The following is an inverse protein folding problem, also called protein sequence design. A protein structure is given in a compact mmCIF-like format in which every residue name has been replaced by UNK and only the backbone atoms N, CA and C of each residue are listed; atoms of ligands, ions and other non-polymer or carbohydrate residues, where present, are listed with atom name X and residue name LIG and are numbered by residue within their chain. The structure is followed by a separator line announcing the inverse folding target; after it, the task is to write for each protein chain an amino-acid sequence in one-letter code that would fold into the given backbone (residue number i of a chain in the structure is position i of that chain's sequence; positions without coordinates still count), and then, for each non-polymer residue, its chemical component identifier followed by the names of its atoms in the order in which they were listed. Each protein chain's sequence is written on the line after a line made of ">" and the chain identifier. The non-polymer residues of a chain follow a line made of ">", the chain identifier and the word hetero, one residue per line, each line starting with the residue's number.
data_IF_844351263565
#
_entry.id   IF_844351263565
#
_cell.length_a   1.000
_cell.length_b   1.000
_cell.length_c   1.000
_cell.angle_alpha   90.00
_cell.angle_beta   90.00
_cell.angle_gamma   90.00
#
_symmetry.space_group_name_H-M   'P 1'
#
loop_
_entity.id
_entity.type
_entity.pdbx_description
1 polymer ?
#
# COMPACT_ATOMS: atom_id res chain seq x y z
N UNK A 1 1.07 3.42 2.41
CA UNK A 1 0.77 4.34 1.48
C UNK A 1 1.91 5.21 1.62
N UNK A 2 2.95 5.63 0.63
CA UNK A 2 4.22 6.30 0.55
C UNK A 2 4.00 7.18 -0.79
N UNK A 3 3.25 6.73 -1.98
CA UNK A 3 3.26 7.22 -3.18
C UNK A 3 2.11 8.68 -3.24
N UNK A 4 1.03 8.70 -2.54
CA UNK A 4 0.39 10.32 -2.91
C UNK A 4 0.98 11.24 -3.30
N UNK A 5 2.52 12.03 -2.61
CA UNK A 5 2.98 13.30 -2.84
C UNK A 5 3.96 12.84 -4.34
N UNK A 6 4.39 11.85 -4.70
CA UNK A 6 4.85 11.62 -6.01
C UNK A 6 3.87 11.37 -7.11
N UNK A 7 2.85 11.09 -7.13
CA UNK A 7 1.93 10.58 -7.58
C UNK A 7 1.15 11.74 -8.23
N UNK A 8 1.32 13.10 -7.32
CA UNK A 8 0.46 14.33 -7.47
C UNK A 8 1.60 15.54 -7.87
N UNK A 9 2.70 15.20 -8.23
CA UNK A 9 3.54 16.36 -7.92
C UNK A 9 4.54 16.10 -9.05
N UNK A 10 5.21 17.35 -9.70
CA UNK A 10 6.26 17.73 -10.57
C UNK A 10 5.28 17.36 -11.77
N UNK A 11 4.36 17.43 -12.07
CA UNK A 11 3.61 17.65 -13.45
C UNK A 11 3.01 15.74 -13.53
N UNK A 12 3.34 15.33 -12.83
CA UNK A 12 2.14 13.91 -12.94
C UNK A 12 0.82 13.52 -12.44
N UNK A 13 0.45 14.91 -12.00
CA UNK A 13 -1.38 14.93 -11.92
C UNK A 13 -1.31 16.29 -12.10
N UNK A 14 -2.87 16.37 -13.65
CA UNK A 14 -3.20 17.37 -14.38
C UNK A 14 -3.81 18.69 -13.65
N UNK A 15 -4.22 18.17 -12.94
CA UNK A 15 -5.67 18.73 -12.03
C UNK A 15 -4.86 20.05 -11.35
N UNK A 16 -6.08 21.05 -11.65
CA UNK A 16 -5.48 22.13 -11.34
C UNK A 16 -4.42 22.50 -9.90
N UNK A 17 -5.19 21.76 -9.10
CA UNK A 17 -4.83 22.16 -7.39
C UNK A 17 -3.15 21.50 -7.51
N UNK A 18 -2.78 20.54 -8.57
CA UNK A 18 -1.53 19.59 -8.46
C UNK A 18 -0.13 20.68 -9.41
N UNK A 19 -0.69 20.92 -9.89
CA UNK A 19 0.07 21.86 -11.08
C UNK A 19 1.64 22.57 -10.68
N UNK A 20 1.40 23.20 -9.19
CA UNK A 20 2.28 24.29 -8.91
C UNK A 20 3.13 23.21 -7.99
N UNK A 21 3.35 22.10 -7.84
CA UNK A 21 3.30 21.74 -6.10
C UNK A 21 4.72 20.61 -7.24
N UNK A 22 5.78 20.70 -6.12
CA UNK A 22 7.19 19.76 -6.74
C UNK A 22 6.84 18.98 -5.23
N UNK A 23 7.78 18.34 -5.28
CA UNK A 23 8.10 16.67 -4.87
C UNK A 23 9.13 17.51 -3.31
N UNK A 24 9.94 18.02 -3.93
CA UNK A 24 10.47 18.35 -2.42
C UNK A 24 9.78 19.72 -1.73
N UNK A 25 8.54 20.13 -2.20
CA UNK A 25 8.02 20.78 -0.97
C UNK A 25 7.51 20.33 -0.09
N UNK A 26 7.76 19.09 0.13
CA UNK A 26 6.55 18.17 0.90
C UNK A 26 7.67 17.27 1.57
N UNK A 27 7.57 17.26 3.05
CA UNK A 27 8.44 15.97 4.00
C UNK A 27 7.37 15.43 4.88
N UNK A 28 8.26 14.17 5.28
CA UNK A 28 7.41 13.25 5.95
C UNK A 28 8.24 13.68 6.94
N UNK A 29 6.91 13.26 8.36
CA UNK A 29 7.15 13.40 9.82
C UNK A 29 7.47 12.04 9.99
N UNK A 30 8.30 12.03 10.77
CA UNK A 30 8.95 10.48 11.67
C UNK A 30 8.22 10.34 12.79
N UNK A 31 7.98 9.26 13.20
CA UNK A 31 7.54 8.81 15.05
C UNK A 31 8.22 10.14 15.87
N UNK A 32 9.48 9.46 15.56
CA UNK A 32 11.02 10.14 16.60
C UNK A 32 10.61 11.96 16.31
N UNK A 33 10.03 12.78 15.79
CA UNK A 33 9.32 13.82 15.73
C UNK A 33 10.02 14.88 14.41
N UNK A 34 11.07 13.95 13.99
CA UNK A 34 12.17 14.53 13.26
C UNK A 34 11.50 14.61 11.95
N UNK A 35 12.02 15.22 11.11
CA UNK A 35 11.09 15.48 9.34
C UNK A 35 12.72 15.09 8.19
N UNK A 36 11.83 13.90 7.43
CA UNK A 36 12.92 13.59 6.50
C UNK A 36 12.21 13.52 4.36
N UNK A 37 12.95 13.74 3.66
CA UNK A 37 12.68 13.40 2.56
C UNK A 37 11.87 13.08 2.44
N UNK A 38 10.83 12.64 1.23
CA UNK A 38 9.79 12.18 0.74
C UNK A 38 10.45 10.69 0.22
N UNK A 39 11.83 10.37 -0.23
CA UNK A 39 12.57 9.21 -0.48
C UNK A 39 12.52 8.23 0.62
N UNK A 40 12.85 9.11 2.14
CA UNK A 40 13.01 8.40 3.00
C UNK A 40 11.82 7.31 3.74
N UNK A 41 10.97 7.31 3.26
CA UNK A 41 9.51 6.68 3.74
C UNK A 41 9.63 5.16 4.34
N UNK A 42 10.66 4.16 3.75
CA UNK A 42 11.43 3.05 3.96
C UNK A 42 11.91 3.22 5.52
N UNK A 43 12.41 4.35 6.04
CA UNK A 43 12.69 4.71 7.44
C UNK A 43 12.16 5.93 8.55
N UNK A 44 11.28 6.18 7.78
CA UNK A 44 10.89 7.53 8.27
C UNK A 44 8.47 7.55 7.70
N UNK A 45 7.67 6.45 8.27
CA UNK A 45 6.70 6.18 8.38
C UNK A 45 5.56 6.12 9.32
N UNK A 46 4.85 6.46 9.74
CA UNK A 46 3.66 6.32 10.48
C UNK A 46 3.44 4.61 11.03
N UNK A 47 3.00 4.10 10.25
CA UNK A 47 2.96 2.57 9.94
C UNK A 47 3.14 1.53 8.79
N UNK A 48 3.39 0.63 8.79
CA UNK A 48 3.22 -0.04 7.74
C UNK A 48 2.13 -0.80 7.99
N UNK A 49 1.56 -0.83 6.60
CA UNK A 49 0.38 -1.37 6.11
C UNK A 49 0.70 -2.24 5.81
N UNK A 50 -0.52 -3.86 6.54
CA UNK A 50 -0.19 -5.32 5.66
C UNK A 50 -1.06 -5.75 4.65
N UNK A 51 -0.19 -6.62 3.39
CA UNK A 51 -0.85 -6.71 2.36
C UNK A 51 -1.55 -8.02 2.57
N UNK A 52 -3.27 -7.73 1.93
CA UNK A 52 -4.19 -8.98 2.45
C UNK A 52 -3.86 -10.99 1.74
N UNK A 53 -3.92 -11.21 2.81
CA UNK A 53 -3.49 -12.71 2.22
C UNK A 53 -3.98 -13.84 2.22
N UNK A 54 -5.34 -14.62 1.24
CA UNK A 54 -5.66 -15.66 1.30
C UNK A 54 -6.40 -16.52 0.30
N UNK A 55 -5.27 -16.59 -0.72
CA UNK A 55 -5.40 -17.49 -1.81
C UNK A 55 -4.25 -17.81 -2.45
N UNK A 56 -3.24 -18.58 -1.70
CA UNK A 56 -2.46 -19.00 -2.31
C UNK A 56 -2.49 -20.26 -3.29
N UNK A 57 -3.36 -21.12 -3.32
CA UNK A 57 -3.60 -21.95 -4.24
C UNK A 57 -4.63 -21.25 -5.65
N UNK A 58 -5.30 -20.25 -5.70
CA UNK A 58 -5.96 -19.92 -6.80
C UNK A 58 -4.48 -18.89 -7.43
N UNK A 59 -3.66 -18.63 -6.72
CA UNK A 59 -2.63 -17.63 -7.45
C UNK A 59 -1.57 -18.66 -8.05
N UNK A 60 -1.72 -19.54 -8.16
CA UNK A 60 -0.75 -20.71 -9.19
C UNK A 60 -1.28 -20.78 -10.36
N UNK A 61 -2.93 -20.58 -10.19
CA UNK A 61 -3.28 -21.27 -11.34
C UNK A 61 -4.03 -19.93 -11.96
N UNK A 62 -4.20 -18.57 -11.19
CA UNK A 62 -4.52 -17.13 -11.88
C UNK A 62 -3.91 -16.32 -11.70
N UNK A 63 -2.21 -16.16 -11.11
CA UNK A 63 -1.47 -14.94 -10.42
C UNK A 63 -0.79 -14.32 -12.18
N UNK A 64 -1.09 -15.08 -13.11
CA UNK A 64 -0.63 -14.63 -14.35
C UNK A 64 -1.62 -13.94 -14.66
N UNK A 65 -1.36 -12.33 -15.68
CA UNK A 65 -1.72 -11.53 -15.80
C UNK A 65 -1.76 -12.37 -17.59
N UNK A 66 -1.33 -13.13 -18.35
CA UNK A 66 -1.09 -13.40 -19.41
C UNK A 66 -2.09 -14.82 -19.75
N UNK A 67 -2.59 -15.07 -18.44
CA UNK A 67 -3.86 -15.82 -18.78
C UNK A 67 -5.32 -15.26 -19.29
N UNK A 68 -5.60 -16.08 -20.37
CA UNK A 68 -7.03 -15.52 -20.92
C UNK A 68 -8.37 -15.72 -20.64
N UNK A 69 -8.39 -16.68 -20.16
CA UNK A 69 -9.33 -16.89 -18.78
C UNK A 69 -10.36 -16.26 -18.10
N UNK A 70 -8.70 -16.21 -16.86
CA UNK A 70 -9.38 -15.26 -15.61
C UNK A 70 -7.82 -15.19 -14.97
N UNK A 71 -7.30 -13.30 -14.87
CA UNK A 71 -6.36 -13.15 -14.17
C UNK A 71 -6.43 -12.86 -12.88
N UNK A 72 -5.84 -13.08 -11.85
CA UNK A 72 -6.44 -12.95 -10.29
C UNK A 72 -6.08 -11.17 -9.85
N UNK A 73 -5.35 -10.75 -10.60
CA UNK A 73 -4.76 -9.38 -9.89
C UNK A 73 -4.90 -8.77 -11.40
N UNK A 74 -6.16 -8.83 -12.25
CA UNK A 74 -6.33 -7.86 -13.21
C UNK A 74 -7.59 -8.15 -13.08
N UNK A 75 -8.02 -6.81 -13.45
CA UNK A 75 -9.44 -6.66 -13.42
C UNK A 75 -10.31 -5.90 -14.82
N UNK A 76 -9.32 -6.38 -15.86
CA UNK A 76 -9.15 -6.27 -17.31
C UNK A 76 -10.03 -5.09 -18.09
N UNK A 77 -11.17 -4.41 -16.89
CA UNK A 77 -11.89 -3.07 -17.68
C UNK A 77 -12.45 -2.29 -16.64
N UNK A 78 -13.06 -0.84 -16.39
CA UNK A 78 -13.92 -0.24 -16.15
C UNK A 78 -14.04 -0.05 -14.62
N UNK A 79 -13.74 -1.10 -13.47
CA UNK A 79 -12.90 -0.85 -12.19
C UNK A 79 -11.93 -1.50 -12.00
N UNK A 80 -10.50 -0.60 -11.77
CA UNK A 80 -9.43 -1.09 -10.88
C UNK A 80 -9.54 -1.68 -9.34
N UNK A 81 -8.98 -2.40 -9.43
CA UNK A 81 -8.59 -2.80 -7.75
C UNK A 81 -9.60 -3.81 -7.57
N UNK A 82 -10.60 -4.33 -8.00
CA UNK A 82 -10.89 -5.48 -7.70
C UNK A 82 -10.93 -6.64 -6.59
N UNK A 83 -11.51 -7.30 -5.56
CA UNK A 83 -11.34 -7.78 -4.87
C UNK A 83 -10.22 -7.41 -4.27
N UNK A 84 -8.70 -7.38 -4.34
CA UNK A 84 -7.52 -6.98 -4.30
C UNK A 84 -7.23 -6.00 -4.06
N UNK A 85 -6.48 -5.04 -3.29
CA UNK A 85 -6.27 -3.97 -3.03
C UNK A 85 -5.54 -3.06 -4.17
N UNK A 86 -4.93 -3.96 -5.11
CA UNK A 86 -4.46 -3.16 -6.01
C UNK A 86 -3.88 -3.87 -7.28
N UNK A 87 -4.39 -3.88 -8.59
CA UNK A 87 -3.87 -4.59 -10.03
C UNK A 87 -2.61 -4.67 -9.66
N UNK A 88 -1.73 -3.83 -9.61
CA UNK A 88 -0.34 -4.01 -9.67
C UNK A 88 -0.10 -5.03 -8.45
N UNK A 89 -0.48 -6.11 -8.16
CA UNK A 89 -0.69 -7.57 -6.95
C UNK A 89 0.25 -8.47 -8.14
N UNK A 90 1.91 -8.75 -7.57
CA UNK A 90 2.31 -9.60 -8.50
C UNK A 90 2.27 -11.23 -7.99
N UNK A 91 2.20 -10.59 -6.44
CA UNK A 91 2.20 -12.26 -5.47
C UNK A 91 2.11 -12.10 -4.21
N UNK A 92 0.45 -12.89 -3.82
CA UNK A 92 0.73 -13.34 -2.36
C UNK A 92 1.32 -14.07 -1.61
N UNK A 93 1.63 -13.66 -0.79
CA UNK A 93 2.99 -14.47 -0.06
C UNK A 93 2.42 -14.96 1.17
N UNK A 94 2.48 -16.25 1.74
CA UNK A 94 2.01 -16.94 3.02
C UNK A 94 2.60 -15.84 4.31
N UNK A 95 1.73 -15.34 4.97
CA UNK A 95 2.33 -15.32 6.18
C UNK A 95 2.55 -16.47 7.25
N UNK A 96 3.98 -16.81 7.39
CA UNK A 96 4.03 -18.33 8.43
C UNK A 96 4.09 -17.65 9.69
N UNK A 97 3.90 -16.43 10.06
CA UNK A 97 3.96 -15.88 11.71
C UNK A 97 2.59 -15.94 12.28
N UNK A 98 2.27 -16.04 13.30
CA UNK A 98 1.36 -15.35 14.10
C UNK A 98 0.44 -13.74 13.48
N UNK A 99 -0.44 -13.71 13.73
CA UNK A 99 -1.10 -12.36 13.55
C UNK A 99 -0.48 -11.19 14.01
N UNK A 100 -0.25 -11.12 15.34
CA UNK A 100 0.55 -10.21 15.69
C UNK A 100 1.93 -10.01 14.91
N UNK A 101 3.02 -10.96 14.92
CA UNK A 101 4.23 -10.76 14.02
C UNK A 101 3.93 -10.08 12.47
N UNK A 102 2.69 -10.31 12.24
CA UNK A 102 2.15 -9.49 10.83
C UNK A 102 1.55 -8.21 10.88
N UNK A 103 0.98 -8.30 12.11
CA UNK A 103 0.43 -6.59 12.16
C UNK A 103 1.52 -5.96 13.32
N UNK A 104 2.51 -5.69 12.64
CA UNK A 104 3.72 -5.19 13.72
C UNK A 104 2.73 -4.17 14.89
N UNK A 105 3.73 -4.41 15.95
CA UNK A 105 3.58 -4.04 17.17
C UNK A 105 2.50 -2.53 17.20
N UNK A 106 2.98 -1.44 16.51
CA UNK A 106 2.83 -0.24 16.58
C UNK A 106 1.08 -0.64 16.02
N UNK A 107 1.07 -1.04 14.93
CA UNK A 107 -0.88 -1.46 14.50
C UNK A 107 -2.00 -1.97 15.25
N UNK A 108 -0.84 -3.12 16.24
CA UNK A 108 -2.38 -3.35 17.56
C UNK A 108 -1.79 -2.01 18.81
N UNK A 109 -1.24 -1.37 18.65
CA UNK A 109 -1.28 -0.54 19.74
C UNK A 109 -2.48 0.53 19.03
N UNK A 110 -2.18 0.79 17.98
CA UNK A 110 -3.09 1.81 17.34
C UNK A 110 -4.33 1.07 17.05
N UNK A 111 -4.77 0.16 17.08
CA UNK A 111 -6.03 -0.56 17.08
C UNK A 111 -6.54 -0.59 17.91
N UNK A 112 -5.71 -1.10 19.26
CA UNK A 112 -6.45 -1.00 20.96
C UNK A 112 -6.96 0.72 21.39
N UNK A 113 -5.97 1.27 20.70
CA UNK A 113 -6.04 2.95 21.12
C UNK A 113 -7.78 3.42 20.66
N UNK A 114 -8.03 2.79 19.35
CA UNK A 114 -9.22 3.21 17.88
C UNK A 114 -10.37 2.72 18.70
N UNK A 115 -10.42 1.32 19.17
CA UNK A 115 -11.04 0.51 19.16
C UNK A 115 -11.01 -0.97 20.09
N UNK A 116 -11.00 -0.18 21.75
CA UNK A 116 -11.09 -1.10 22.76
C UNK A 116 -11.08 -2.05 22.96
N UNK A 117 -12.73 -2.40 22.28
CA UNK A 117 -13.01 -3.77 22.23
C UNK A 117 -12.67 -5.01 20.74
N UNK A 118 -11.41 -4.72 20.74
CA UNK A 118 -10.37 -5.64 19.85
C UNK A 118 -9.39 -6.00 21.21
#
# INVERSE_FOLDING_TARGET
>A
MHTAVISNTAGRNIDQWARPLRANDFELLCKNGTRKTIEAYKSCHLLRVPARNMLNFAQQLFGSDTNKEFAMFDSFYEHPDLMFLNDATVQLTCITTSLDDYLSPDIIQLLHRTDPQM
#
